data_IF_422004327763
#
_entry.id   IF_422004327763
#
_cell.length_a   1.000
_cell.length_b   1.000
_cell.length_c   1.000
_cell.angle_alpha   90.00
_cell.angle_beta   90.00
_cell.angle_gamma   90.00
#
_symmetry.space_group_name_H-M   'P 1'
#
loop_
_entity.id
_entity.type
_entity.pdbx_description
1 polymer ?
#
# COMPACT_ATOMS: atom_id res chain seq x y z
N UNK A 1 -11.92 -3.58 -63.56
CA UNK A 1 -12.21 -3.67 -62.27
C UNK A 1 -11.37 -4.34 -61.25
N UNK A 2 -10.79 -2.94 -60.50
CA UNK A 2 -10.03 -3.39 -59.54
C UNK A 2 -9.54 -1.88 -58.90
N UNK A 3 -10.39 -1.32 -57.42
CA UNK A 3 -9.84 -0.83 -56.82
C UNK A 3 -9.34 -1.00 -56.06
N UNK A 4 -7.52 -0.76 -55.68
CA UNK A 4 -6.73 -0.96 -54.46
C UNK A 4 -7.13 0.21 -53.17
N UNK A 5 -7.40 -0.53 -52.57
CA UNK A 5 -8.37 0.05 -50.54
C UNK A 5 -6.29 0.18 -50.54
N UNK A 6 -6.00 1.97 -50.27
CA UNK A 6 -4.38 2.40 -49.49
C UNK A 6 -5.31 2.14 -48.39
N UNK A 7 -4.54 1.43 -47.39
CA UNK A 7 -5.20 1.56 -45.76
C UNK A 7 -4.09 2.52 -44.79
N UNK A 8 -4.65 3.75 -44.85
CA UNK A 8 -3.67 4.25 -43.92
C UNK A 8 -3.49 3.48 -42.33
N UNK A 9 -2.15 3.06 -42.01
CA UNK A 9 -1.91 2.77 -40.64
C UNK A 9 -1.94 4.42 -40.08
N UNK A 10 -2.54 4.62 -39.16
CA UNK A 10 -3.29 5.79 -38.14
C UNK A 10 -1.98 5.06 -36.89
N UNK A 11 -0.78 5.83 -36.48
CA UNK A 11 -0.30 5.33 -35.29
C UNK A 11 -0.65 5.92 -34.29
N UNK A 12 -1.75 5.22 -33.78
CA UNK A 12 -2.44 5.81 -32.60
C UNK A 12 -1.01 5.84 -31.52
N UNK A 13 -0.64 7.33 -31.58
CA UNK A 13 -0.05 7.61 -29.75
C UNK A 13 -0.95 7.50 -28.93
N UNK A 14 -0.86 6.20 -27.86
CA UNK A 14 -1.71 6.14 -27.10
C UNK A 14 -0.59 6.75 -25.97
N UNK A 15 -1.01 8.17 -25.58
CA UNK A 15 -0.74 8.86 -24.68
C UNK A 15 -0.86 8.17 -22.80
N UNK A 16 0.20 7.47 -22.32
CA UNK A 16 0.29 6.95 -21.36
C UNK A 16 0.05 8.74 -20.56
N UNK A 17 -0.22 8.38 -18.75
CA UNK A 17 0.19 9.88 -18.21
C UNK A 17 1.49 10.02 -18.27
N UNK A 18 1.49 11.38 -18.71
CA UNK A 18 2.95 12.05 -18.67
C UNK A 18 3.38 11.78 -16.85
N UNK A 19 4.00 11.20 -16.31
CA UNK A 19 5.19 11.61 -15.68
C UNK A 19 5.80 12.63 -16.07
N UNK A 20 5.45 14.16 -15.06
CA UNK A 20 6.80 14.84 -15.91
C UNK A 20 8.13 14.95 -15.79
N UNK A 21 8.39 14.18 -16.83
CA UNK A 21 9.71 13.21 -16.88
C UNK A 21 11.16 13.97 -16.20
N UNK A 22 11.08 15.38 -15.82
CA UNK A 22 12.37 16.27 -15.61
C UNK A 22 12.52 16.52 -14.20
N UNK A 23 11.47 16.04 -13.32
CA UNK A 23 11.93 16.61 -11.85
C UNK A 23 13.11 15.89 -11.05
N UNK A 24 13.16 16.62 -9.81
CA UNK A 24 14.26 15.29 -9.52
C UNK A 24 13.74 14.74 -8.41
N UNK A 25 12.78 14.43 -8.15
CA UNK A 25 11.53 13.74 -7.38
C UNK A 25 11.66 12.36 -8.29
N UNK A 26 11.27 12.77 -9.62
CA UNK A 26 11.36 11.45 -10.53
C UNK A 26 12.59 10.83 -10.97
N UNK A 27 13.50 11.54 -11.39
CA UNK A 27 14.80 10.99 -11.58
C UNK A 27 15.27 10.17 -10.15
N UNK A 28 14.99 10.72 -8.71
CA UNK A 28 15.51 9.82 -7.76
C UNK A 28 14.39 8.65 -7.80
N UNK A 29 13.13 8.68 -8.32
CA UNK A 29 12.75 7.18 -8.13
C UNK A 29 13.03 6.28 -8.99
N UNK A 30 13.12 6.40 -10.59
CA UNK A 30 14.02 5.82 -11.35
C UNK A 30 15.31 5.08 -11.05
N UNK A 31 16.10 6.08 -10.18
CA UNK A 31 17.32 5.97 -10.25
C UNK A 31 17.77 5.30 -8.92
N UNK A 32 16.57 5.02 -7.52
CA UNK A 32 16.94 4.48 -6.36
C UNK A 32 15.75 4.13 -5.91
N UNK A 33 14.61 3.98 -6.52
CA UNK A 33 13.30 2.85 -5.66
C UNK A 33 12.88 1.78 -6.41
N UNK A 34 13.07 2.06 -8.32
CA UNK A 34 12.54 1.06 -8.87
C UNK A 34 12.81 -0.50 -9.03
N UNK A 35 14.11 0.02 -8.16
CA UNK A 35 14.66 -1.84 -7.66
C UNK A 35 14.36 -2.70 -7.10
N UNK A 36 12.86 -1.77 -6.09
CA UNK A 36 12.24 -2.27 -5.41
C UNK A 36 10.78 -2.42 -5.31
N UNK A 37 10.43 -0.64 -5.98
CA UNK A 37 9.38 -0.93 -6.41
C UNK A 37 8.54 -0.62 -7.26
N UNK A 38 7.78 -1.04 -7.62
CA UNK A 38 6.58 -1.02 -9.22
C UNK A 38 5.96 0.23 -9.17
N UNK A 39 6.68 1.46 -9.82
CA UNK A 39 6.15 2.89 -10.13
C UNK A 39 5.10 2.72 -11.31
N UNK A 40 5.03 1.56 -11.58
CA UNK A 40 3.89 1.92 -13.05
C UNK A 40 2.94 0.30 -12.48
N UNK A 41 1.83 0.14 -13.12
CA UNK A 41 1.20 -1.09 -13.13
C UNK A 41 1.86 -2.06 -13.33
N UNK A 42 2.37 -3.51 -12.81
CA UNK A 42 2.92 -4.20 -13.72
C UNK A 42 2.09 -5.17 -14.39
N UNK A 43 2.68 -5.36 -15.98
CA UNK A 43 1.95 -6.36 -16.49
C UNK A 43 2.19 -7.84 -16.41
N UNK A 44 3.12 -8.18 -15.47
CA UNK A 44 3.08 -9.45 -14.97
C UNK A 44 2.80 -9.69 -13.60
N UNK A 45 1.56 -10.38 -13.50
CA UNK A 45 0.81 -10.68 -12.30
C UNK A 45 0.81 -12.21 -11.70
N UNK A 46 1.98 -13.01 -12.33
CA UNK A 46 2.56 -13.92 -12.12
C UNK A 46 2.96 -14.34 -10.48
N UNK A 47 2.98 -15.33 -9.65
CA UNK A 47 3.49 -15.69 -8.12
C UNK A 47 4.73 -15.70 -8.15
N UNK A 48 5.48 -15.94 -9.13
CA UNK A 48 7.02 -15.46 -8.78
C UNK A 48 7.32 -14.27 -8.80
N UNK A 49 6.83 -13.47 -9.48
CA UNK A 49 6.78 -11.87 -9.01
C UNK A 49 6.49 -11.60 -7.57
N UNK A 50 5.41 -11.66 -7.45
CA UNK A 50 4.99 -11.85 -6.18
C UNK A 50 6.46 -12.17 -5.20
N UNK A 51 6.72 -13.47 -5.00
CA UNK A 51 7.55 -13.94 -4.37
C UNK A 51 8.81 -13.14 -4.50
N UNK A 52 9.42 -12.83 -5.06
CA UNK A 52 10.59 -12.44 -5.74
C UNK A 52 10.79 -10.56 -4.90
N UNK A 53 8.98 -9.97 -4.70
CA UNK A 53 8.88 -8.85 -4.54
C UNK A 53 10.00 -8.15 -3.74
N UNK A 54 10.85 -7.14 -3.50
CA UNK A 54 11.32 -6.48 -2.70
C UNK A 54 10.78 -5.44 -2.01
N UNK A 55 9.85 -4.47 -2.43
CA UNK A 55 9.02 -3.76 -1.83
C UNK A 55 7.47 -3.90 -2.22
N UNK A 56 6.60 -3.13 -1.85
CA UNK A 56 5.39 -2.88 -2.06
C UNK A 56 5.01 -2.20 -3.35
N UNK A 57 4.04 -2.32 -4.46
CA UNK A 57 4.19 -1.60 -5.61
C UNK A 57 3.46 -0.15 -5.08
N UNK A 58 3.91 0.87 -5.95
CA UNK A 58 3.90 2.17 -5.63
C UNK A 58 3.17 2.92 -6.80
N UNK A 59 2.58 2.27 -8.16
CA UNK A 59 2.10 2.83 -9.06
C UNK A 59 0.51 4.16 -8.42
N UNK A 60 0.19 3.86 -7.41
CA UNK A 60 -0.78 4.23 -6.97
C UNK A 60 -0.53 5.10 -5.61
N UNK A 61 0.26 5.22 -4.86
CA UNK A 61 0.76 6.02 -4.17
C UNK A 61 0.31 6.93 -3.73
N UNK A 62 -0.21 7.83 -4.12
CA UNK A 62 -1.11 9.57 -4.34
C UNK A 62 -2.50 9.52 -3.93
N UNK A 63 -3.24 8.01 -4.13
CA UNK A 63 -4.07 7.55 -4.04
C UNK A 63 -4.45 6.78 -2.17
N UNK A 64 -2.86 6.36 -1.75
CA UNK A 64 -2.66 5.81 -0.49
C UNK A 64 -2.29 6.56 0.39
N UNK A 65 -1.19 6.94 0.27
CA UNK A 65 -0.28 7.46 1.45
C UNK A 65 -0.79 9.17 1.54
N UNK A 66 -0.82 9.61 2.58
CA UNK A 66 -1.02 11.10 3.30
C UNK A 66 0.49 11.77 2.88
N UNK A 67 0.53 12.66 1.83
CA UNK A 67 1.78 13.71 1.72
C UNK A 67 3.00 13.87 2.67
N UNK A 68 2.13 14.47 3.95
CA UNK A 68 2.85 14.77 5.09
C UNK A 68 3.54 13.86 5.93
N UNK A 69 2.81 12.62 5.89
CA UNK A 69 3.49 11.35 6.54
C UNK A 69 4.83 10.61 5.36
N UNK A 70 4.98 10.60 3.81
CA UNK A 70 5.42 10.65 3.26
C UNK A 70 6.98 11.09 2.89
N UNK A 71 6.89 13.15 3.29
CA UNK A 71 8.00 13.50 3.47
C UNK A 71 8.86 12.77 4.78
N UNK A 72 8.13 12.96 5.98
CA UNK A 72 7.97 12.48 7.35
C UNK A 72 9.30 10.82 7.27
N UNK A 73 8.66 10.42 6.71
CA UNK A 73 8.77 8.58 6.76
C UNK A 73 10.07 8.56 6.01
N UNK A 74 10.34 9.22 4.44
CA UNK A 74 11.26 9.07 3.45
C UNK A 74 12.53 9.89 4.54
N UNK A 75 12.68 10.46 5.47
CA UNK A 75 13.89 11.43 6.37
C UNK A 75 13.91 10.21 7.26
N UNK A 76 13.02 9.32 7.94
CA UNK A 76 13.41 8.62 9.45
C UNK A 76 12.75 7.65 8.76
N UNK A 77 12.61 6.07 7.83
CA UNK A 77 11.83 5.38 7.29
C UNK A 77 11.63 4.55 9.05
N UNK A 78 10.78 4.06 9.10
CA UNK A 78 10.34 2.59 9.89
C UNK A 78 9.56 1.57 9.48
N UNK A 79 10.28 0.48 10.07
CA UNK A 79 9.29 -0.85 9.71
C UNK A 79 7.79 -0.73 9.82
N UNK A 80 7.61 -1.26 8.67
CA UNK A 80 5.68 -1.02 8.86
C UNK A 80 5.32 -2.50 8.80
N UNK A 81 6.30 -3.13 7.73
CA UNK A 81 5.55 -5.12 7.53
C UNK A 81 6.65 -5.73 8.60
N UNK A 82 6.57 -6.23 10.14
CA UNK A 82 7.36 -6.80 11.03
C UNK A 82 8.18 -7.75 10.31
N UNK A 83 7.37 -8.57 9.71
CA UNK A 83 7.93 -9.79 8.98
C UNK A 83 8.60 -9.24 7.54
N UNK A 84 8.81 -8.36 6.76
CA UNK A 84 9.42 -7.71 5.66
C UNK A 84 8.12 -8.22 4.71
N UNK A 85 8.34 -7.67 3.22
CA UNK A 85 7.10 -7.70 2.12
C UNK A 85 7.06 -9.23 2.03
N UNK A 86 7.70 -10.06 1.96
CA UNK A 86 7.42 -11.35 2.08
C UNK A 86 7.76 -12.25 3.37
N UNK A 87 6.60 -12.02 4.41
CA UNK A 87 6.43 -12.52 5.44
C UNK A 87 7.13 -14.18 5.80
N UNK A 88 7.11 -15.27 4.71
CA UNK A 88 7.50 -16.57 4.74
C UNK A 88 8.93 -16.84 4.64
N UNK A 89 9.74 -15.46 4.31
CA UNK A 89 11.28 -15.19 4.06
C UNK A 89 11.83 -15.09 5.48
N UNK A 90 11.31 -14.51 6.25
CA UNK A 90 11.48 -13.74 7.59
C UNK A 90 10.96 -14.07 9.17
N UNK A 91 10.97 -15.70 8.65
CA UNK A 91 10.05 -16.72 10.19
C UNK A 91 11.01 -17.64 10.36
N UNK A 92 11.50 -18.16 11.05
CA UNK A 92 11.85 -18.80 11.75
C UNK A 92 11.34 -19.39 13.22
N UNK A 93 11.64 -21.07 13.54
CA UNK A 93 11.10 -21.45 14.76
C UNK A 93 11.61 -21.14 15.59
N UNK A 94 10.10 -20.83 16.81
CA UNK A 94 11.03 -20.28 18.05
C UNK A 94 10.37 -21.60 19.15
N UNK A 95 10.58 -21.68 20.69
CA UNK A 95 10.53 -22.62 21.56
C UNK A 95 8.76 -22.37 22.35
N UNK A 96 7.81 -21.58 21.77
CA UNK A 96 5.97 -21.75 21.92
C UNK A 96 5.93 -21.40 20.40
N UNK A 97 5.93 -20.68 19.95
CA UNK A 97 5.29 -19.93 18.38
C UNK A 97 6.83 -19.23 17.44
N UNK A 98 5.91 -19.60 15.97
CA UNK A 98 7.78 -19.01 14.98
C UNK A 98 7.61 -17.11 15.15
N UNK A 99 8.86 -17.06 15.30
CA UNK A 99 9.46 -15.67 15.71
C UNK A 99 9.56 -14.93 13.98
N UNK A 100 9.83 -14.12 14.28
CA UNK A 100 10.39 -12.87 13.24
C UNK A 100 11.47 -13.50 12.83
N UNK A 101 12.43 -13.33 12.25
CA UNK A 101 14.03 -13.62 11.76
C UNK A 101 14.19 -12.21 10.56
N UNK A 102 14.75 -11.04 12.04
CA UNK A 102 14.99 -9.69 10.96
C UNK A 102 16.46 -9.77 10.44
N UNK A 103 17.11 -10.94 10.44
CA UNK A 103 18.58 -11.14 10.41
C UNK A 103 18.83 -10.87 8.66
N UNK A 104 18.06 -10.91 7.92
CA UNK A 104 17.44 -10.84 6.20
C UNK A 104 16.97 -9.71 5.77
N UNK A 105 16.79 -8.54 6.68
CA UNK A 105 15.82 -7.38 6.52
C UNK A 105 17.04 -5.79 6.38
N UNK A 106 16.90 -6.06 4.99
CA UNK A 106 17.62 -4.53 4.81
C UNK A 106 16.97 -3.57 5.48
N UNK A 107 17.37 -2.47 6.17
CA UNK A 107 16.58 -1.48 5.99
C UNK A 107 16.33 -0.31 4.87
N UNK A 108 15.20 0.17 5.21
CA UNK A 108 14.60 1.00 3.81
C UNK A 108 15.91 2.60 3.72
N UNK A 109 16.35 2.97 2.90
CA UNK A 109 17.07 3.71 2.41
C UNK A 109 16.32 5.42 3.17
N UNK A 110 17.40 6.18 3.76
CA UNK A 110 16.37 7.35 4.16
C UNK A 110 17.05 8.53 3.12
N UNK A 111 16.46 9.66 3.20
CA UNK A 111 16.79 10.78 1.94
C UNK A 111 16.83 11.75 3.04
N UNK A 112 18.06 12.64 2.38
CA UNK A 112 17.60 13.81 2.60
C UNK A 112 16.42 14.79 2.63
N UNK A 113 15.78 15.98 3.78
CA UNK A 113 14.90 16.97 3.50
C UNK A 113 14.10 17.06 1.81
N UNK A 114 15.19 17.78 1.08
CA UNK A 114 14.63 18.24 -0.12
C UNK A 114 14.49 16.97 -1.06
N UNK A 115 15.57 15.87 -0.97
CA UNK A 115 15.13 14.53 -1.93
C UNK A 115 13.54 13.92 -1.70
N UNK A 116 13.66 13.93 0.27
CA UNK A 116 12.08 13.10 0.35
C UNK A 116 11.08 13.61 0.15
N UNK A 117 10.95 15.59 0.29
CA UNK A 117 9.87 16.06 -0.22
C UNK A 117 9.55 15.95 -1.82
N UNK A 118 10.80 15.96 -2.96
CA UNK A 118 10.41 16.42 -4.10
C UNK A 118 10.13 14.24 -4.25
N UNK A 119 10.43 13.36 -3.76
CA UNK A 119 10.19 11.94 -4.00
C UNK A 119 8.69 11.92 -3.78
N UNK A 120 8.48 12.60 -2.76
CA UNK A 120 6.49 12.66 -1.80
C UNK A 120 6.21 12.77 -2.53
N UNK A 121 6.19 14.38 -3.65
CA UNK A 121 5.75 14.72 -4.47
C UNK A 121 5.62 13.73 -5.85
N UNK A 122 6.61 13.27 -6.40
CA UNK A 122 6.51 12.28 -7.57
C UNK A 122 5.58 11.11 -7.21
N UNK A 123 5.77 10.65 -5.80
CA UNK A 123 4.75 9.66 -5.12
C UNK A 123 3.30 9.89 -5.50
N UNK A 124 3.26 11.18 -4.82
CA UNK A 124 1.79 11.81 -4.78
C UNK A 124 1.01 11.47 -6.17
N UNK A 125 2.02 12.43 -7.38
CA UNK A 125 1.11 12.40 -9.06
C UNK A 125 1.30 10.41 -9.21
N UNK A 126 1.22 9.92 -8.33
CA UNK A 126 0.93 8.19 -8.54
C UNK A 126 -0.31 8.05 -8.18
N UNK A 127 -1.45 8.45 -9.15
CA UNK A 127 -2.68 8.15 -8.45
C UNK A 127 -3.77 6.91 -9.14
N UNK A 128 -4.44 6.15 -8.14
CA UNK A 128 -4.60 5.05 -9.11
C UNK A 128 -5.83 5.21 -10.01
N UNK A 129 -6.61 4.77 -10.89
CA UNK A 129 -7.57 4.46 -11.46
C UNK A 129 -8.87 4.71 -10.56
N UNK A 130 -9.59 5.26 -11.17
CA UNK A 130 -11.38 5.77 -10.27
C UNK A 130 -11.99 4.40 -9.76
N UNK A 131 -11.95 3.13 -10.67
CA UNK A 131 -12.02 1.93 -10.81
C UNK A 131 -11.09 1.00 -9.47
N UNK A 132 -10.14 1.37 -9.31
CA UNK A 132 -9.56 0.84 -7.79
C UNK A 132 -9.23 1.47 -6.46
N UNK A 133 -9.42 3.03 -6.92
CA UNK A 133 -9.65 3.81 -5.51
C UNK A 133 -10.48 4.84 -5.72
N UNK A 134 -12.04 5.03 -5.36
CA UNK A 134 -12.94 5.66 -5.36
C UNK A 134 -13.17 6.60 -4.73
N UNK A 135 -12.75 8.05 -4.88
CA UNK A 135 -12.90 8.86 -4.00
C UNK A 135 -14.10 9.29 -3.60
N UNK A 136 -14.24 9.35 -2.41
CA UNK A 136 -15.74 9.46 -1.21
C UNK A 136 -16.22 8.64 -0.97
N UNK A 137 -15.43 7.40 -1.36
CA UNK A 137 -15.93 5.97 -1.04
C UNK A 137 -16.10 5.76 0.75
N UNK A 138 -15.14 6.85 1.02
CA UNK A 138 -15.14 6.26 2.75
C UNK A 138 -15.87 7.39 3.31
N UNK A 139 -17.27 7.20 4.07
CA UNK A 139 -18.41 8.23 4.73
C UNK A 139 -17.44 9.31 6.03
N UNK A 140 -16.20 8.78 6.58
CA UNK A 140 -15.49 9.66 7.40
C UNK A 140 -15.84 9.46 8.55
N UNK A 141 -16.93 8.63 9.00
CA UNK A 141 -17.75 8.15 10.23
C UNK A 141 -16.84 8.20 11.38
N UNK A 142 -17.15 8.37 12.58
CA UNK A 142 -16.39 7.80 14.09
C UNK A 142 -17.25 7.12 14.21
N UNK A 143 -16.19 6.15 14.60
CA UNK A 143 -16.45 4.69 15.48
C UNK A 143 -15.97 4.69 16.91
N UNK A 144 -16.82 3.63 17.50
CA UNK A 144 -16.35 3.47 19.34
C UNK A 144 -15.23 2.53 19.29
N UNK A 145 -13.87 3.12 19.80
CA UNK A 145 -13.18 2.17 19.74
C UNK A 145 -13.03 0.73 20.29
N UNK A 146 -13.52 0.50 21.18
CA UNK A 146 -14.06 -0.85 22.34
C UNK A 146 -14.52 -1.66 21.00
N UNK A 147 -15.62 -1.55 20.23
CA UNK A 147 -16.57 -2.06 19.41
C UNK A 147 -15.85 -2.45 18.05
N UNK A 148 -15.02 -1.13 17.62
CA UNK A 148 -14.23 -1.28 16.27
C UNK A 148 -13.02 -2.46 16.62
N UNK A 149 -12.23 -2.25 18.03
CA UNK A 149 -11.04 -3.04 18.09
C UNK A 149 -12.32 -4.89 18.12
N UNK A 150 -12.92 -5.53 19.06
CA UNK A 150 -14.17 -6.37 18.57
C UNK A 150 -14.04 -6.53 17.64
N UNK A 151 -14.73 -5.39 17.24
CA UNK A 151 -14.80 -6.47 15.26
C UNK A 151 -13.43 -6.44 14.49
N UNK A 152 -12.45 -5.73 14.82
CA UNK A 152 -11.23 -6.12 14.05
C UNK A 152 -10.86 -7.22 14.80
N UNK A 153 -10.32 -7.90 15.59
CA UNK A 153 -9.81 -8.68 15.85
C UNK A 153 -10.69 -9.93 16.08
N UNK A 154 -11.87 -9.94 16.73
CA UNK A 154 -12.38 -11.29 16.86
C UNK A 154 -13.44 -11.35 16.04
N UNK A 155 -13.89 -10.54 15.37
CA UNK A 155 -15.51 -10.73 14.34
C UNK A 155 -14.72 -11.00 13.16
N UNK A 156 -13.52 -10.27 12.40
CA UNK A 156 -13.13 -10.15 10.84
C UNK A 156 -11.81 -10.71 10.98
N UNK A 157 -11.07 -11.27 12.35
CA UNK A 157 -10.59 -11.84 12.04
C UNK A 157 -8.89 -10.93 11.14
N UNK A 158 -9.17 -9.52 11.53
CA UNK A 158 -7.79 -8.85 11.07
C UNK A 158 -6.82 -9.13 11.88
N UNK A 159 -6.87 -9.20 13.34
CA UNK A 159 -5.56 -9.37 14.17
C UNK A 159 -5.06 -10.74 13.87
N UNK A 160 -4.82 -11.04 12.97
CA UNK A 160 -4.32 -12.65 13.52
C UNK A 160 -3.26 -12.76 11.77
N UNK A 161 -3.23 -11.29 11.29
CA UNK A 161 -2.86 -11.16 10.32
C UNK A 161 -1.37 -9.49 10.69
N UNK A 162 -2.65 -8.79 11.43
CA UNK A 162 -2.23 -7.24 11.81
C UNK A 162 -2.19 -6.85 12.94
N UNK A 163 -1.01 -5.96 13.05
CA UNK A 163 -0.91 -5.52 14.52
C UNK A 163 -1.68 -3.96 14.87
N UNK A 164 -2.62 -4.46 15.63
CA UNK A 164 -3.59 -2.64 15.90
C UNK A 164 -3.24 -2.32 17.02
N UNK A 165 -2.00 -2.71 17.77
CA UNK A 165 -0.75 -2.01 18.61
C UNK A 165 0.65 -2.58 18.50
N UNK A 166 1.60 -1.49 19.08
CA UNK A 166 2.79 -2.36 19.05
C UNK A 166 2.68 -3.88 20.05
N UNK A 167 3.12 -4.81 19.34
CA UNK A 167 3.57 -5.86 19.78
C UNK A 167 2.03 -6.93 20.27
N UNK A 168 0.45 -6.59 19.38
CA UNK A 168 -0.26 -7.03 19.63
C UNK A 168 -0.71 -7.42 18.67
N UNK A 169 -0.96 -8.70 17.83
CA UNK A 169 -1.85 -8.83 16.64
C UNK A 169 -0.64 -9.70 16.16
N UNK A 170 -1.02 -10.52 14.84
CA UNK A 170 -0.20 -10.57 13.86
C UNK A 170 1.17 -9.71 13.22
N UNK A 171 2.04 -10.66 12.66
CA UNK A 171 3.14 -10.15 12.02
C UNK A 171 3.49 -10.65 10.77
N UNK A 172 2.61 -11.06 9.91
CA UNK A 172 2.37 -11.40 8.91
C UNK A 172 2.02 -10.10 7.65
N UNK A 173 1.16 -9.56 8.47
CA UNK A 173 0.67 -8.11 7.76
C UNK A 173 1.04 -6.88 8.30
N UNK A 174 1.33 -5.76 7.61
CA UNK A 174 1.57 -4.45 8.05
C UNK A 174 0.85 -4.17 9.12
N UNK A 175 1.50 -3.37 10.04
CA UNK A 175 1.17 -2.40 10.94
C UNK A 175 0.20 -1.75 10.49
N UNK A 176 -0.85 -1.35 11.42
CA UNK A 176 -2.04 -1.22 11.46
C UNK A 176 -2.57 0.66 12.93
N UNK A 177 -1.25 -0.18 13.63
CA UNK A 177 -1.53 1.45 14.69
C UNK A 177 -0.99 2.59 14.29
N UNK A 178 -0.39 2.89 13.13
CA UNK A 178 0.09 3.96 12.58
C UNK A 178 -0.39 4.08 11.41
N UNK A 179 -1.85 3.43 11.02
CA UNK A 179 -2.53 3.75 9.39
C UNK A 179 -2.97 5.02 8.91
N UNK A 180 -3.46 5.72 10.37
CA UNK A 180 -4.43 6.93 10.15
C UNK A 180 -3.41 7.89 9.87
N UNK A 181 -2.28 7.91 10.20
CA UNK A 181 -1.26 8.76 10.02
C UNK A 181 -0.93 8.76 8.31
N UNK A 182 -0.77 7.63 8.18
CA UNK A 182 -0.32 6.85 7.22
C UNK A 182 -0.94 6.98 5.55
N UNK A 183 -2.06 6.43 5.85
CA UNK A 183 -3.30 5.99 4.80
C UNK A 183 -4.63 6.85 4.71
N UNK A 184 -4.96 6.99 3.35
CA UNK A 184 -5.79 7.62 2.97
C UNK A 184 -6.93 6.70 2.98
N UNK A 185 -7.97 7.33 3.00
CA UNK A 185 -9.32 6.43 4.24
C UNK A 185 -10.35 5.77 3.04
N UNK A 186 -10.18 6.58 1.62
CA UNK A 186 -10.91 5.94 0.54
C UNK A 186 -9.90 4.61 0.07
N UNK A 187 -8.37 4.92 0.26
CA UNK A 187 -7.55 3.60 0.06
C UNK A 187 -7.91 2.08 1.32
N UNK A 188 -8.05 2.86 2.10
CA UNK A 188 -8.38 1.64 3.43
C UNK A 188 -9.72 1.37 3.11
N UNK A 189 -10.16 1.71 2.84
CA UNK A 189 -11.50 1.54 2.27
C UNK A 189 -11.98 0.37 1.03
N UNK A 190 -11.26 0.70 -0.17
CA UNK A 190 -11.48 0.15 -1.51
C UNK A 190 -10.19 -0.92 -1.06
N UNK A 191 -9.09 -1.15 -0.41
CA UNK A 191 -8.47 -2.23 -0.37
C UNK A 191 -8.67 -3.27 0.63
N UNK A 192 -9.51 -3.19 1.49
CA UNK A 192 -10.48 -3.91 2.32
C UNK A 192 -11.71 -4.57 1.55
N UNK A 193 -12.09 -3.83 0.55
CA UNK A 193 -13.89 -4.29 -0.16
C UNK A 193 -12.96 -5.19 -0.98
N UNK A 194 -11.79 -5.41 -2.29
CA UNK A 194 -11.16 -6.07 -2.84
C UNK A 194 -9.72 -6.20 -2.95
N UNK A 195 -9.05 -6.64 -1.67
CA UNK A 195 -7.44 -6.84 -1.77
C UNK A 195 -6.91 -7.35 -3.54
N UNK A 196 -7.71 -8.25 -4.05
CA UNK A 196 -6.80 -8.72 -5.34
C UNK A 196 -6.95 -8.16 -6.49
N UNK A 197 -8.05 -6.85 -6.49
CA UNK A 197 -8.16 -5.87 -7.11
C UNK A 197 -6.62 -4.87 -7.46
N UNK A 198 -5.74 -4.92 -6.85
CA UNK A 198 -4.67 -4.10 -6.70
C UNK A 198 -3.37 -5.46 -6.72
N UNK A 199 -3.76 -6.25 -6.39
CA UNK A 199 -2.94 -7.94 -6.92
C UNK A 199 -3.47 -8.81 -7.03
N UNK A 200 -3.43 -9.52 -7.90
CA UNK A 200 -4.63 -10.97 -7.76
C UNK A 200 -3.81 -11.94 -7.21
N UNK A 201 -2.70 -12.04 -6.28
CA UNK A 201 -1.74 -12.73 -5.62
C UNK A 201 -1.74 -12.56 -3.97
N UNK A 202 -2.00 -11.03 -3.75
CA UNK A 202 -1.51 -11.35 -2.34
C UNK A 202 -2.21 -12.03 -1.38
N UNK A 203 -2.02 -12.04 -0.29
CA UNK A 203 -2.65 -13.07 0.88
C UNK A 203 -3.44 -12.35 1.68
N UNK A 204 -3.71 -11.24 1.74
CA UNK A 204 -4.68 -10.37 2.52
C UNK A 204 -6.60 -10.96 1.93
N UNK A 205 -7.28 -12.00 2.01
CA UNK A 205 -8.24 -12.06 1.90
C UNK A 205 -9.26 -11.46 1.52
N UNK A 206 -10.00 -11.07 0.26
CA UNK A 206 -11.41 -10.88 -0.08
C UNK A 206 -12.80 -11.25 1.18
N UNK A 207 -12.66 -10.51 1.95
CA UNK A 207 -14.00 -10.95 3.46
C UNK A 207 -15.19 -10.60 3.09
N UNK A 208 -15.95 -10.09 1.70
CA UNK A 208 -16.90 -10.13 0.97
C UNK A 208 -18.15 -9.28 2.09
N UNK A 209 -17.79 -8.15 3.08
CA UNK A 209 -18.10 -7.42 3.80
C UNK A 209 -19.21 -6.71 3.54
N UNK A 210 -20.37 -6.71 4.35
CA UNK A 210 -20.82 -5.81 3.75
C UNK A 210 -20.83 -4.16 3.81
N UNK A 211 -21.47 -3.49 3.33
CA UNK A 211 -21.02 -1.56 2.91
C UNK A 211 -20.90 -1.16 4.71
N UNK A 212 -21.85 -1.11 5.79
CA UNK A 212 -21.96 -0.45 6.94
C UNK A 212 -20.46 -0.88 7.77
N UNK A 213 -19.73 -2.56 7.12
CA UNK A 213 -18.81 -3.12 7.91
C UNK A 213 -17.63 -2.65 7.36
N UNK A 214 -17.18 -2.60 6.26
CA UNK A 214 -16.45 -1.73 5.38
C UNK A 214 -16.51 0.17 6.14
N UNK A 215 -17.09 0.21 5.90
CA UNK A 215 -16.99 1.96 6.90
C UNK A 215 -16.86 1.78 8.50
N UNK A 216 -16.99 0.91 8.83
CA UNK A 216 -16.62 0.99 10.42
C UNK A 216 -15.50 0.25 10.32
N UNK A 217 -14.74 -0.92 9.79
CA UNK A 217 -13.26 -1.27 10.08
C UNK A 217 -12.22 0.66 9.28
N UNK A 218 -12.54 0.91 8.07
CA UNK A 218 -11.87 1.46 7.84
C UNK A 218 -11.94 3.03 8.67
N UNK A 219 -13.11 3.60 9.06
CA UNK A 219 -12.70 4.49 10.86
C UNK A 219 -12.45 3.94 11.53
N UNK A 220 -12.51 2.64 12.24
CA UNK A 220 -11.34 2.01 13.52
C UNK A 220 -9.86 2.19 12.99
N UNK A 221 -9.43 1.53 11.72
CA UNK A 221 -8.22 1.95 11.59
C UNK A 221 -7.55 3.34 11.25
N UNK A 222 -8.42 3.90 11.06
CA UNK A 222 -8.04 5.76 10.97
C UNK A 222 -7.84 6.21 12.19
N UNK A 223 -8.33 5.51 13.24
CA UNK A 223 -8.55 6.43 14.34
C UNK A 223 -7.49 5.72 15.51
N UNK A 224 -6.84 4.40 14.91
CA UNK A 224 -5.69 3.29 16.22
C UNK A 224 -4.16 4.85 15.88
N UNK A 225 -4.34 5.40 14.72
CA UNK A 225 -3.00 6.17 14.52
C UNK A 225 -3.44 7.53 15.16
N UNK A 226 -4.65 7.84 15.82
CA UNK A 226 -4.74 9.38 16.03
C UNK A 226 -4.87 8.86 17.91
N UNK A 227 -4.51 7.59 18.38
CA UNK A 227 -4.71 7.48 19.96
C UNK A 227 -2.81 7.14 20.65
N UNK A 228 -2.47 7.21 19.68
CA UNK A 228 -0.79 6.87 20.87
C UNK A 228 0.13 8.62 19.87
N UNK A 229 -0.62 9.39 19.25
CA UNK A 229 -0.06 10.67 19.22
C UNK A 229 -0.24 11.99 20.66
N UNK A 230 0.18 10.93 21.97
CA UNK A 230 -0.77 11.65 23.37
C UNK A 230 0.85 10.96 24.58
#
# INVERSE_FOLDING_TARGET
>A
MNRHLLAALGLGLIAGPALAADGIGAGLLKSQCIGCHAIAKPENTSLDRLWERKGPDLYYAGSKFNKPWLEKWLQNPVRIRPAGELYARHVKGGTKEDVVDESGMAPHPKLPKADAEAVAEALMALVAPAELVSKGAFKGEKVSMAMGGMFFGKLRGCGACHMAKPGFGGASGAELYTAGERLQGDYIYSYIKNPQQFDPRIWMPTLNLAEPDLQRLTGYILQLGATEAK
#
